data_IF_948597667086
#
_entry.id   IF_948597667086
#
_cell.length_a   1.000
_cell.length_b   1.000
_cell.length_c   1.000
_cell.angle_alpha   90.00
_cell.angle_beta   90.00
_cell.angle_gamma   90.00
#
_symmetry.space_group_name_H-M   'P 1'
#
loop_
_entity.id
_entity.type
_entity.pdbx_description
1 polymer ?
#
# COMPACT_ATOMS: atom_id res chain seq x y z
N UNK A 1 -11.02 70.13 -27.86
CA UNK A 1 -11.20 69.56 -26.69
C UNK A 1 -11.71 68.14 -27.04
N UNK A 2 -10.41 66.59 -27.13
CA UNK A 2 -10.86 65.48 -27.32
C UNK A 2 -10.62 64.98 -26.01
N UNK A 3 -11.41 64.13 -25.25
CA UNK A 3 -11.32 63.48 -24.24
C UNK A 3 -11.03 62.11 -24.20
N UNK A 4 -9.93 61.49 -23.92
CA UNK A 4 -8.88 60.16 -24.04
C UNK A 4 -9.67 59.60 -22.64
N UNK A 5 -11.22 58.63 -23.12
CA UNK A 5 -11.21 57.49 -22.46
C UNK A 5 -10.47 56.07 -22.46
N UNK A 6 -10.98 55.44 -21.88
CA UNK A 6 -10.28 53.86 -22.37
C UNK A 6 -8.92 53.48 -21.74
N UNK A 7 -8.83 53.35 -20.51
CA UNK A 7 -7.85 52.53 -19.80
C UNK A 7 -7.68 51.53 -18.84
N UNK A 8 -8.50 51.85 -18.03
CA UNK A 8 -8.87 51.25 -16.36
C UNK A 8 -10.19 49.70 -16.64
N UNK A 9 -10.56 49.13 -17.40
CA UNK A 9 -11.07 48.19 -17.06
C UNK A 9 -10.08 46.62 -17.72
N UNK A 10 -9.24 46.71 -18.55
CA UNK A 10 -8.58 45.64 -18.90
C UNK A 10 -7.42 44.96 -17.38
N UNK A 11 -6.83 46.15 -16.87
CA UNK A 11 -6.26 45.55 -14.77
C UNK A 11 -7.06 45.19 -14.38
N UNK A 12 -8.67 45.39 -14.25
CA UNK A 12 -9.36 44.63 -12.48
C UNK A 12 -9.55 43.32 -13.25
N UNK A 13 -10.32 43.44 -14.55
CA UNK A 13 -10.22 41.80 -15.22
C UNK A 13 -9.34 40.78 -15.09
N UNK A 14 -8.15 41.10 -15.54
CA UNK A 14 -6.90 40.33 -14.94
C UNK A 14 -6.62 40.12 -13.80
N UNK A 15 -6.77 41.06 -12.55
CA UNK A 15 -6.34 40.99 -11.27
C UNK A 15 -7.23 40.10 -10.66
N UNK A 16 -8.95 40.46 -10.82
CA UNK A 16 -9.92 39.03 -10.26
C UNK A 16 -9.72 37.92 -10.86
N UNK A 17 -9.04 37.86 -12.24
CA UNK A 17 -9.08 36.58 -12.83
C UNK A 17 -7.98 35.76 -12.34
N UNK A 18 -6.93 36.06 -12.46
CA UNK A 18 -5.44 36.04 -11.02
C UNK A 18 -5.45 35.64 -9.56
N UNK A 19 -6.67 36.18 -8.66
CA UNK A 19 -6.99 36.08 -7.54
C UNK A 19 -8.16 34.70 -7.48
N UNK A 20 -8.88 34.48 -8.29
CA UNK A 20 -9.72 33.41 -8.50
C UNK A 20 -8.70 31.95 -8.74
N UNK A 21 -7.91 31.90 -9.81
CA UNK A 21 -7.40 31.12 -10.09
C UNK A 21 -5.98 30.80 -8.71
N UNK A 22 -5.55 31.73 -7.96
CA UNK A 22 -4.96 31.09 -6.76
C UNK A 22 -5.54 30.95 -5.78
N UNK A 23 -7.03 31.23 -5.09
CA UNK A 23 -7.74 30.81 -4.70
C UNK A 23 -8.30 29.15 -4.51
N UNK A 24 -8.66 29.37 -6.08
CA UNK A 24 -8.93 27.53 -6.77
C UNK A 24 -7.80 27.01 -6.62
N UNK A 25 -6.42 27.28 -6.56
CA UNK A 25 -5.17 26.13 -6.57
C UNK A 25 -5.39 25.92 -4.55
N UNK A 26 -5.69 27.24 -4.07
CA UNK A 26 -4.92 27.05 -2.69
C UNK A 26 -6.45 26.39 -2.18
N UNK A 27 -7.48 26.13 -2.63
CA UNK A 27 -8.50 25.25 -1.88
C UNK A 27 -8.23 23.99 -2.61
N UNK A 28 -8.12 23.32 -3.93
CA UNK A 28 -7.18 22.49 -4.30
C UNK A 28 -6.31 21.75 -3.56
N UNK A 29 -5.06 22.52 -3.09
CA UNK A 29 -4.31 21.91 -2.06
C UNK A 29 -4.59 21.12 -0.91
N UNK A 30 -5.42 22.60 -0.25
CA UNK A 30 -6.03 22.35 0.89
C UNK A 30 -7.03 20.55 1.11
N UNK A 31 -7.87 20.24 -0.02
CA UNK A 31 -8.79 19.47 0.00
C UNK A 31 -7.66 18.34 -0.25
N UNK A 32 -6.41 18.46 -1.29
CA UNK A 32 -5.56 17.08 -1.05
C UNK A 32 -5.29 16.77 -0.29
N UNK A 33 -4.35 17.93 0.71
CA UNK A 33 -4.00 18.03 2.26
C UNK A 33 -4.96 17.16 2.97
N UNK A 34 -6.43 17.43 3.30
CA UNK A 34 -7.01 16.76 3.87
C UNK A 34 -7.41 15.75 3.61
N UNK A 35 -7.41 15.30 2.29
CA UNK A 35 -7.58 13.83 1.94
C UNK A 35 -6.38 12.90 2.37
N UNK A 36 -5.08 13.79 1.81
CA UNK A 36 -3.82 12.57 2.75
C UNK A 36 -3.92 12.29 4.53
N UNK A 37 -4.70 13.73 4.89
CA UNK A 37 -4.23 13.41 6.34
C UNK A 37 -5.84 11.92 6.48
N UNK A 38 -6.70 11.73 5.90
CA UNK A 38 -7.59 11.38 6.19
C UNK A 38 -6.89 9.57 6.00
N UNK A 39 -6.16 9.74 4.56
CA UNK A 39 -5.06 8.34 4.80
C UNK A 39 -4.06 7.88 5.75
N UNK A 40 -3.29 9.14 6.06
CA UNK A 40 -3.09 9.14 7.38
C UNK A 40 -3.29 8.44 8.82
N UNK A 41 -4.63 8.27 8.50
CA UNK A 41 -5.45 7.59 9.90
C UNK A 41 -5.18 6.75 9.93
N UNK A 42 -4.96 5.86 8.83
CA UNK A 42 -5.20 4.11 8.48
C UNK A 42 -3.58 3.53 8.45
N UNK A 43 -2.75 4.50 8.92
CA UNK A 43 -1.28 4.28 8.41
C UNK A 43 -1.12 2.75 8.72
N UNK A 44 -1.60 2.55 9.93
CA UNK A 44 -1.09 1.10 10.76
C UNK A 44 -1.73 -0.13 10.12
N UNK A 45 -2.75 0.22 8.97
CA UNK A 45 -3.50 -0.68 8.01
C UNK A 45 -2.22 -0.96 6.99
N UNK A 46 -1.94 0.20 6.54
CA UNK A 46 -1.27 -0.18 5.37
C UNK A 46 -0.15 -0.35 5.27
N UNK A 47 0.60 -0.22 6.59
CA UNK A 47 2.10 -0.79 6.96
C UNK A 47 1.50 -2.16 7.48
N UNK A 48 0.25 -2.77 7.66
CA UNK A 48 0.12 -3.88 8.07
C UNK A 48 0.39 -5.11 6.48
N UNK A 49 -0.61 -4.16 5.63
CA UNK A 49 -0.41 -4.94 4.86
C UNK A 49 0.72 -5.13 3.51
N UNK A 50 1.62 -4.30 3.75
CA UNK A 50 2.69 -4.03 3.22
C UNK A 50 3.70 -5.37 3.87
N UNK A 51 3.67 -5.21 5.06
CA UNK A 51 4.85 -6.62 5.69
C UNK A 51 3.98 -7.53 5.80
N UNK A 52 2.24 -7.72 5.97
CA UNK A 52 1.96 -9.25 5.35
C UNK A 52 1.64 -9.78 4.14
N UNK A 53 2.47 -8.85 2.68
CA UNK A 53 2.35 -9.37 1.54
C UNK A 53 3.97 -9.70 1.48
N UNK A 54 5.22 -9.08 1.99
CA UNK A 54 6.22 -9.70 2.04
C UNK A 54 6.28 -10.93 2.56
N UNK A 55 5.88 -11.52 4.00
CA UNK A 55 5.82 -12.65 5.12
C UNK A 55 4.64 -13.66 3.91
N UNK A 56 3.76 -13.61 3.44
CA UNK A 56 3.00 -14.01 2.62
C UNK A 56 4.16 -14.54 1.54
N UNK A 57 4.62 -14.37 0.89
CA UNK A 57 6.13 -14.58 -0.12
C UNK A 57 7.19 -14.91 0.55
N UNK A 58 7.31 -15.01 1.80
CA UNK A 58 8.73 -16.24 2.24
C UNK A 58 7.95 -17.66 2.45
N UNK A 59 6.68 -17.82 2.88
CA UNK A 59 6.10 -19.17 2.79
C UNK A 59 6.04 -20.00 1.54
N UNK A 60 6.14 -21.03 1.75
CA UNK A 60 6.02 -22.30 0.86
C UNK A 60 4.94 -22.97 0.49
N UNK A 61 4.49 -23.65 -0.30
CA UNK A 61 3.09 -24.45 -0.70
C UNK A 61 2.51 -24.70 0.65
N UNK A 62 2.95 -25.36 1.42
CA UNK A 62 1.76 -26.30 2.90
C UNK A 62 1.93 -25.08 3.82
N UNK A 63 2.51 -24.06 4.16
CA UNK A 63 2.63 -22.75 4.68
C UNK A 63 1.16 -22.00 4.11
N UNK A 64 1.30 -21.32 2.81
CA UNK A 64 0.37 -20.72 2.60
C UNK A 64 -1.24 -22.30 2.71
N UNK A 65 -1.06 -23.10 2.08
CA UNK A 65 -2.45 -23.85 2.15
C UNK A 65 -2.81 -24.12 4.03
N UNK A 66 -2.01 -23.96 4.98
CA UNK A 66 -1.68 -23.82 5.95
C UNK A 66 -3.15 -22.40 6.68
N UNK A 67 -2.71 -21.88 5.59
CA UNK A 67 -3.17 -19.87 5.62
C UNK A 67 -5.00 -20.32 4.93
N UNK A 68 -5.43 -21.01 4.62
CA UNK A 68 -6.68 -21.28 4.12
C UNK A 68 -7.62 -21.21 5.31
N UNK A 69 -7.61 -21.50 6.23
CA UNK A 69 -8.16 -21.09 8.42
C UNK A 69 -8.52 -19.69 8.09
N UNK A 70 -7.69 -18.75 7.38
CA UNK A 70 -7.43 -17.58 8.14
C UNK A 70 -7.48 -16.19 6.33
N UNK A 71 -7.53 -17.10 5.40
CA UNK A 71 -8.00 -16.37 4.46
C UNK A 71 -8.23 -17.31 3.85
N UNK A 72 -9.64 -16.89 2.53
CA UNK A 72 -10.50 -17.35 2.02
C UNK A 72 -9.49 -18.47 0.63
N UNK A 73 -8.76 -17.35 0.16
CA UNK A 73 -7.66 -18.52 -0.90
C UNK A 73 -6.24 -17.70 -0.90
N UNK A 74 -5.45 -18.15 -0.18
CA UNK A 74 -4.18 -17.53 0.13
C UNK A 74 -3.28 -16.74 -1.47
N UNK A 75 -3.67 -17.61 -2.21
CA UNK A 75 -2.62 -17.25 -3.60
C UNK A 75 -3.39 -15.94 -4.05
N UNK A 76 -4.95 -15.80 -4.16
CA UNK A 76 -5.36 -14.67 -4.65
C UNK A 76 -5.70 -13.61 -3.38
N UNK A 77 -5.70 -13.82 -1.97
CA UNK A 77 -4.95 -12.82 -1.12
C UNK A 77 -3.73 -12.41 -1.15
N UNK A 78 -2.14 -12.79 -1.21
CA UNK A 78 -1.33 -12.63 -1.27
C UNK A 78 -1.49 -11.92 -2.92
N UNK A 79 -1.89 -12.20 -3.79
CA UNK A 79 -2.39 -11.11 -5.08
C UNK A 79 -2.76 -9.85 -4.39
N UNK A 80 -4.15 -10.26 -4.04
CA UNK A 80 -4.42 -8.73 -3.84
C UNK A 80 -3.91 -8.01 -2.73
N UNK A 81 -3.71 -8.60 -1.19
CA UNK A 81 -2.67 -7.95 -0.82
C UNK A 81 -1.48 -7.01 -1.05
N UNK A 82 -1.06 -7.57 -1.88
CA UNK A 82 0.23 -6.99 -3.11
C UNK A 82 0.12 -5.59 -3.57
N UNK A 83 -1.00 -6.10 -4.50
CA UNK A 83 -1.78 -4.73 -5.18
C UNK A 83 -2.16 -3.90 -4.08
N UNK A 84 -2.92 -4.27 -3.61
CA UNK A 84 -2.96 -2.83 -2.57
C UNK A 84 -2.00 -2.18 -2.17
N UNK A 85 -1.13 -3.17 -1.31
CA UNK A 85 0.15 -2.59 -0.47
C UNK A 85 0.79 -1.59 -1.18
N UNK A 86 0.43 -1.43 -2.48
CA UNK A 86 1.97 -0.82 -3.45
C UNK A 86 0.31 -0.02 -4.27
N UNK A 87 -0.71 0.07 -4.20
CA UNK A 87 -1.46 1.43 -4.56
C UNK A 87 -0.93 2.74 -4.02
N UNK A 88 -0.56 4.07 -5.18
CA UNK A 88 0.66 4.86 -4.31
C UNK A 88 0.21 5.97 -3.23
N UNK A 89 -1.40 5.88 -3.10
CA UNK A 89 -1.58 6.76 -1.81
C UNK A 89 -1.40 6.11 -0.64
N UNK A 90 -1.66 4.88 -0.42
CA UNK A 90 -1.36 3.68 0.63
C UNK A 90 0.23 3.52 1.07
N UNK A 91 0.49 3.38 -0.50
CA UNK A 91 2.33 3.13 -0.35
C UNK A 91 2.84 4.05 0.43
N UNK A 92 2.39 5.60 0.14
CA UNK A 92 3.15 6.78 -0.08
C UNK A 92 3.02 7.00 1.59
N UNK A 93 1.52 6.87 1.91
CA UNK A 93 1.16 6.99 3.29
C UNK A 93 2.27 6.37 4.24
N UNK A 94 2.85 5.06 4.20
CA UNK A 94 3.69 4.26 4.67
C UNK A 94 5.17 5.30 5.22
N UNK A 95 5.35 5.73 3.97
CA UNK A 95 6.75 6.60 4.35
C UNK A 95 6.36 7.96 4.55
N UNK A 96 5.12 8.56 3.92
CA UNK A 96 5.03 9.98 4.70
C UNK A 96 5.13 9.89 6.30
N UNK A 97 4.83 9.25 6.99
CA UNK A 97 4.26 8.39 8.25
C UNK A 97 5.49 7.31 9.09
N UNK A 98 6.54 7.52 8.19
CA UNK A 98 7.91 7.41 9.03
C UNK A 98 7.79 6.18 9.61
N UNK A 99 6.87 5.24 9.36
CA UNK A 99 6.96 3.35 9.50
C UNK A 99 7.97 2.48 8.85
N UNK A 100 8.36 3.21 7.78
CA UNK A 100 9.35 2.48 6.97
C UNK A 100 10.25 3.83 6.57
N UNK A 101 11.31 3.55 6.87
CA UNK A 101 12.56 4.78 6.15
C UNK A 101 12.30 4.53 4.65
N UNK A 102 12.37 5.91 4.09
CA UNK A 102 12.20 6.11 2.65
C UNK A 102 13.67 6.05 1.89
N UNK A 103 14.56 4.92 2.73
CA UNK A 103 16.00 4.21 1.28
C UNK A 103 15.55 3.17 1.51
N UNK A 104 14.01 2.78 1.82
CA UNK A 104 14.08 1.21 1.49
C UNK A 104 13.02 1.23 -0.04
N UNK A 105 11.89 2.70 0.26
CA UNK A 105 11.44 2.61 -0.78
C UNK A 105 11.45 1.76 -2.52
N UNK A 106 12.54 2.62 -2.89
CA UNK A 106 13.16 2.13 -4.06
C UNK A 106 13.05 0.64 -4.59
N UNK A 107 13.38 -0.29 -3.13
CA UNK A 107 14.03 -1.44 -2.76
C UNK A 107 12.62 -2.56 -2.74
N UNK A 108 11.72 -1.85 -2.32
CA UNK A 108 9.76 -2.15 -2.08
C UNK A 108 9.57 -2.15 -3.93
N UNK A 109 9.49 -0.97 -4.15
CA UNK A 109 8.81 -0.69 -5.66
C UNK A 109 9.78 -2.22 -6.67
N UNK A 110 11.07 -2.06 -6.74
CA UNK A 110 11.96 -3.05 -7.33
C UNK A 110 11.15 -4.55 -7.22
N UNK A 111 10.97 -5.05 -6.18
CA UNK A 111 10.57 -6.02 -5.83
C UNK A 111 9.01 -6.38 -5.93
N UNK A 112 8.35 -5.44 -5.87
CA UNK A 112 7.04 -5.38 -6.12
C UNK A 112 6.79 -5.54 -7.70
N UNK A 113 7.94 -4.89 -8.81
CA UNK A 113 7.71 -5.33 -10.06
C UNK A 113 8.96 -6.67 -10.59
N UNK A 114 9.04 -7.40 -9.79
CA UNK A 114 9.90 -8.58 -9.72
C UNK A 114 8.70 -9.64 -9.56
N UNK A 115 8.01 -9.50 -8.66
CA UNK A 115 7.09 -10.40 -8.62
C UNK A 115 5.77 -9.94 -9.64
N UNK A 116 5.44 -8.80 -10.58
CA UNK A 116 4.75 -8.55 -11.39
C UNK A 116 5.56 -9.69 -12.51
N UNK A 117 6.65 -9.72 -12.84
CA UNK A 117 7.39 -10.35 -13.74
C UNK A 117 7.41 -12.15 -14.07
N UNK A 118 6.77 -12.56 -12.70
CA UNK A 118 6.53 -14.38 -12.23
C UNK A 118 5.39 -14.65 -13.25
N UNK A 119 5.60 -15.63 -14.39
CA UNK A 119 4.66 -16.06 -14.86
C UNK A 119 3.45 -16.50 -14.31
N UNK A 120 2.07 -17.12 -14.95
CA UNK A 120 1.40 -16.80 -14.30
C UNK A 120 1.47 -18.58 -13.88
N UNK A 121 2.10 -19.48 -14.75
CA UNK A 121 2.31 -20.27 -14.34
C UNK A 121 3.14 -21.06 -12.61
N UNK A 122 4.18 -19.97 -12.55
CA UNK A 122 4.40 -20.08 -11.42
C UNK A 122 3.74 -19.77 -10.32
N UNK A 123 2.52 -19.78 -10.59
CA UNK A 123 1.53 -19.28 -9.13
C UNK A 123 0.89 -20.45 -8.85
N UNK A 124 0.91 -21.56 -9.10
CA UNK A 124 0.54 -22.40 -8.84
C UNK A 124 1.04 -23.32 -7.86
N UNK A 125 0.25 -23.83 -7.13
CA UNK A 125 1.10 -24.53 -5.33
C UNK A 125 2.15 -24.92 -5.92
N UNK A 126 2.22 -26.01 -7.05
CA UNK A 126 2.94 -27.03 -6.96
C UNK A 126 4.19 -26.13 -7.43
N UNK A 127 4.57 -25.18 -8.17
CA UNK A 127 6.10 -24.47 -8.50
C UNK A 127 6.42 -23.31 -7.03
N UNK A 128 4.83 -22.94 -6.33
CA UNK A 128 6.17 -22.47 -5.19
C UNK A 128 6.73 -22.70 -4.00
N UNK A 129 7.62 -22.10 -3.67
CA UNK A 129 8.85 -22.48 -2.91
C UNK A 129 9.61 -23.41 -3.65
N UNK A 130 9.29 -23.82 -4.95
CA UNK A 130 10.30 -25.06 -5.80
C UNK A 130 11.05 -24.24 -6.85
N UNK A 131 9.88 -23.15 -7.80
CA UNK A 131 10.55 -22.64 -8.90
C UNK A 131 11.70 -22.14 -8.58
N UNK A 132 12.84 -21.36 -9.18
CA UNK A 132 13.56 -20.61 -9.05
C UNK A 132 13.19 -19.19 -9.30
N UNK A 133 12.47 -18.46 -9.65
CA UNK A 133 12.00 -17.52 -9.82
C UNK A 133 11.50 -17.16 -8.15
N UNK A 134 10.74 -18.32 -8.22
CA UNK A 134 10.06 -17.90 -6.65
C UNK A 134 10.78 -18.28 -5.23
N UNK A 135 11.68 -18.62 -5.67
CA UNK A 135 12.66 -19.06 -4.38
C UNK A 135 13.58 -17.27 -4.42
N UNK A 136 13.63 -16.80 -5.59
CA UNK A 136 14.93 -15.81 -5.64
C UNK A 136 13.20 -14.83 -4.96
N UNK A 137 12.46 -14.46 -5.45
CA UNK A 137 11.42 -13.25 -4.97
C UNK A 137 11.56 -14.01 -3.45
N UNK A 138 10.91 -15.50 -2.81
CA UNK A 138 11.17 -15.54 -1.09
C UNK A 138 12.67 -14.87 -0.53
N UNK A 139 13.61 -15.02 -1.25
CA UNK A 139 14.89 -15.12 -0.43
C UNK A 139 14.80 -13.19 -0.39
N UNK A 140 14.49 -12.64 -1.77
CA UNK A 140 14.11 -11.27 -1.55
C UNK A 140 13.49 -10.73 -0.58
N UNK A 141 12.05 -10.92 -0.48
CA UNK A 141 11.47 -10.61 0.83
C UNK A 141 11.72 -10.97 2.19
N UNK A 142 12.82 -12.08 2.32
CA UNK A 142 13.29 -12.60 3.77
C UNK A 142 14.10 -11.39 3.64
N UNK A 143 14.88 -11.25 2.89
CA UNK A 143 15.68 -9.87 2.86
C UNK A 143 15.36 -8.14 3.47
N UNK A 144 14.18 -8.22 2.64
CA UNK A 144 13.68 -6.85 2.56
C UNK A 144 13.16 -6.77 4.34
N UNK A 145 12.51 -7.81 5.06
CA UNK A 145 11.56 -7.71 6.14
C UNK A 145 12.85 -7.49 7.05
N UNK A 146 14.21 -8.34 7.01
CA UNK A 146 15.06 -8.21 7.64
C UNK A 146 16.08 -6.88 7.81
N UNK A 147 16.06 -6.23 6.66
CA UNK A 147 16.32 -4.76 6.60
C UNK A 147 15.23 -3.66 7.08
N UNK A 148 14.04 -3.75 7.16
CA UNK A 148 13.28 -2.94 7.37
C UNK A 148 12.99 -3.27 9.01
N UNK A 149 13.50 -4.07 9.69
CA UNK A 149 13.79 -4.44 11.05
C UNK A 149 12.19 -5.45 11.64
N UNK A 150 11.67 -6.27 10.51
CA UNK A 150 10.85 -6.96 10.57
C UNK A 150 11.12 -8.33 11.21
N UNK A 151 10.71 -8.66 12.71
CA UNK A 151 11.87 -10.16 13.72
C UNK A 151 10.76 -11.04 13.46
N UNK A 152 9.57 -11.35 13.50
CA UNK A 152 8.74 -12.19 12.93
C UNK A 152 8.13 -12.24 11.65
N UNK A 153 7.69 -13.71 11.11
CA UNK A 153 7.12 -13.82 10.06
C UNK A 153 5.33 -14.77 10.01
N UNK A 154 5.00 -14.26 11.05
CA UNK A 154 3.86 -14.46 11.30
C UNK A 154 2.98 -13.56 10.59
N UNK A 155 2.19 -14.23 9.75
CA UNK A 155 0.71 -13.59 9.12
C UNK A 155 0.18 -12.10 10.44
N UNK A 156 0.10 -10.72 10.67
CA UNK A 156 -1.09 -10.38 11.13
C UNK A 156 -2.60 -10.48 10.70
N UNK A 157 -3.28 -11.70 11.37
CA UNK A 157 -4.62 -11.24 10.50
C UNK A 157 -5.67 -9.96 11.68
N UNK A 158 -4.88 -9.12 11.91
CA UNK A 158 -5.59 -7.86 12.78
C UNK A 158 -6.50 -7.10 11.60
N UNK A 159 -6.71 -7.50 10.67
CA UNK A 159 -7.43 -6.33 9.63
C UNK A 159 -8.13 -7.25 8.97
N UNK A 160 -7.82 -8.71 8.76
CA UNK A 160 -8.36 -9.77 8.24
C UNK A 160 -9.70 -10.28 8.95
N UNK A 161 -10.77 -10.70 8.00
CA UNK A 161 -11.80 -11.62 8.88
C UNK A 161 -11.30 -12.90 8.49
N UNK A 162 -11.29 -13.81 9.82
CA UNK A 162 -11.38 -15.35 9.59
C UNK A 162 -13.04 -15.74 9.47
N UNK A 163 -12.40 -17.35 9.12
CA UNK A 163 -13.42 -17.18 8.98
C UNK A 163 -13.32 -18.79 9.46
N UNK A 164 -14.92 -19.10 10.55
CA UNK A 164 -15.13 -20.24 11.39
C UNK A 164 -15.88 -20.73 11.04
N UNK A 165 -16.16 -22.17 11.58
CA UNK A 165 -16.89 -23.36 11.09
C UNK A 165 -18.30 -22.84 11.60
N UNK A 166 -18.79 -22.16 11.72
CA UNK A 166 -19.96 -20.99 11.55
C UNK A 166 -20.70 -20.37 10.97
N UNK A 167 -19.24 -19.40 9.93
CA UNK A 167 -19.36 -18.28 9.39
C UNK A 167 -17.92 -17.52 9.81
N UNK A 168 -18.13 -16.21 9.30
CA UNK A 168 -17.63 -15.65 9.19
C UNK A 168 -17.26 -15.20 10.80
N UNK A 169 -16.16 -15.13 11.41
CA UNK A 169 -15.78 -14.35 12.75
C UNK A 169 -14.90 -13.18 12.30
N UNK A 170 -15.09 -12.32 13.00
CA UNK A 170 -14.53 -11.02 13.20
C UNK A 170 -13.57 -11.03 14.50
N UNK A 171 -12.21 -11.28 14.41
CA UNK A 171 -11.33 -11.61 15.19
C UNK A 171 -11.11 -9.85 15.67
N UNK A 172 -11.17 -10.03 17.10
CA UNK A 172 -10.79 -8.96 17.79
C UNK A 172 -9.10 -8.94 17.06
N UNK A 173 -8.69 -7.45 17.06
CA UNK A 173 -7.46 -7.28 16.76
C UNK A 173 -6.33 -7.94 18.06
N UNK A 174 -5.34 -8.43 17.70
CA UNK A 174 -4.64 -9.55 18.50
C UNK A 174 -4.13 -8.88 19.97
N UNK A 175 -5.50 -9.15 20.73
CA UNK A 175 -5.15 -9.14 22.26
C UNK A 175 -3.51 -9.99 22.44
N UNK A 176 -2.90 -9.80 22.40
CA UNK A 176 -1.32 -9.98 23.20
C UNK A 176 -2.06 -9.83 24.64
N UNK A 177 -2.19 -11.27 25.23
CA UNK A 177 -2.52 -11.26 26.64
C UNK A 177 -0.95 -11.39 27.26
N UNK A 178 -0.31 -9.98 27.81
CA UNK A 178 0.63 -10.20 28.71
C UNK A 178 1.31 -11.08 29.54
#
# INVERSE_FOLDING_TARGET
MKFNFFKSKQKNEVKIESEAQFFNELNESRLMKSELLEYDKNVDFYYTNLINSLILFTYNSNELYNMEAILIDPLTELYEEMDYAFLPVCFETVFRNQRIESKYKKELLNFRNQVEEIPNEIWDYEFIGKDEKWLKIKSKSEEILKKIGVKSRDFKGKYHKVIGNGGIIYQEPDTEKK
#
